data_IF_198649032613
#
_entry.id   IF_198649032613
#
_cell.length_a   1.000
_cell.length_b   1.000
_cell.length_c   1.000
_cell.angle_alpha   90.00
_cell.angle_beta   90.00
_cell.angle_gamma   90.00
#
_symmetry.space_group_name_H-M   'P 1'
#
loop_
_entity.id
_entity.type
_entity.pdbx_description
1 polymer ?
#
# COMPACT_ATOMS: atom_id res chain seq x y z
N UNK A 1 -2.96 -12.08 -14.61
CA UNK A 1 -1.47 -11.88 -14.96
C UNK A 1 -1.45 -11.99 -16.23
N UNK A 2 -1.89 -10.66 -17.22
CA UNK A 2 -2.16 -10.73 -18.58
C UNK A 2 -0.64 -10.62 -18.64
N UNK A 3 0.19 -11.36 -19.45
CA UNK A 3 1.84 -11.66 -19.82
C UNK A 3 1.35 -11.14 -21.52
N UNK A 4 1.94 -9.88 -21.78
CA UNK A 4 2.33 -9.29 -23.33
C UNK A 4 3.15 -10.00 -23.69
N UNK A 5 3.00 -11.23 -25.23
CA UNK A 5 3.92 -11.73 -25.84
C UNK A 5 5.25 -11.63 -25.93
N UNK A 6 5.19 -10.21 -26.01
CA UNK A 6 6.91 -9.43 -26.54
C UNK A 6 7.44 -9.64 -24.61
N UNK A 7 7.02 -9.91 -23.64
CA UNK A 7 7.91 -9.79 -22.34
C UNK A 7 8.17 -11.35 -22.36
N UNK A 8 8.26 -12.21 -23.07
CA UNK A 8 8.59 -13.65 -22.89
C UNK A 8 10.53 -13.40 -23.35
N UNK A 9 10.76 -12.41 -24.46
CA UNK A 9 12.13 -12.16 -25.30
C UNK A 9 13.02 -11.92 -24.41
N UNK A 10 13.21 -12.37 -22.64
CA UNK A 10 14.77 -12.03 -22.75
C UNK A 10 16.03 -12.86 -23.12
N UNK A 11 16.86 -12.02 -23.33
CA UNK A 11 18.05 -13.28 -23.33
C UNK A 11 18.64 -13.52 -22.14
N UNK A 12 18.80 -14.92 -21.99
CA UNK A 12 19.56 -15.58 -20.92
C UNK A 12 21.28 -15.40 -20.90
N UNK A 13 21.46 -15.70 -19.52
CA UNK A 13 23.11 -15.25 -19.96
C UNK A 13 23.54 -17.18 -19.36
N UNK A 14 24.32 -17.56 -20.08
CA UNK A 14 24.72 -19.33 -20.10
C UNK A 14 26.04 -19.19 -19.52
N UNK A 15 26.26 -20.00 -18.37
CA UNK A 15 27.94 -20.11 -18.21
C UNK A 15 28.31 -21.64 -18.72
N UNK A 16 29.60 -21.70 -19.05
CA UNK A 16 30.01 -23.00 -19.44
C UNK A 16 29.87 -24.48 -18.10
N UNK A 17 29.25 -23.92 -16.94
CA UNK A 17 29.16 -24.82 -16.04
C UNK A 17 27.54 -25.16 -15.83
N UNK A 18 27.02 -24.85 -16.68
CA UNK A 18 25.51 -24.78 -17.07
C UNK A 18 24.75 -23.77 -16.28
N UNK A 19 25.17 -22.93 -15.33
CA UNK A 19 24.13 -22.11 -14.62
C UNK A 19 24.05 -21.01 -16.14
N UNK A 20 22.37 -21.04 -15.37
CA UNK A 20 21.71 -19.77 -16.41
C UNK A 20 21.00 -18.91 -16.04
N UNK A 21 21.35 -17.74 -15.65
CA UNK A 21 20.56 -16.47 -15.19
C UNK A 21 19.68 -15.82 -15.99
N UNK A 22 18.65 -15.16 -15.67
CA UNK A 22 17.59 -14.76 -15.79
C UNK A 22 17.20 -13.76 -15.31
N UNK A 23 17.33 -12.30 -16.02
CA UNK A 23 16.86 -11.20 -15.31
C UNK A 23 15.36 -10.65 -15.82
N UNK A 24 14.67 -10.59 -15.15
CA UNK A 24 13.23 -9.80 -15.73
C UNK A 24 12.57 -8.60 -15.41
N UNK A 25 12.66 -7.58 -15.58
CA UNK A 25 11.61 -7.02 -14.72
C UNK A 25 10.38 -6.87 -14.99
N UNK A 26 9.69 -6.95 -14.08
CA UNK A 26 7.90 -7.10 -13.75
C UNK A 26 7.06 -6.00 -13.40
N UNK A 27 6.40 -5.27 -13.55
CA UNK A 27 5.21 -4.70 -13.05
C UNK A 27 4.48 -5.41 -12.73
N UNK A 28 3.96 -4.89 -11.01
CA UNK A 28 2.79 -5.81 -10.78
C UNK A 28 2.17 -5.00 -9.68
N UNK A 29 0.74 -5.36 -9.47
CA UNK A 29 -0.23 -4.38 -8.46
C UNK A 29 -0.26 -5.77 -7.60
N UNK A 30 0.08 -5.08 -6.55
CA UNK A 30 -0.57 -6.07 -4.86
C UNK A 30 -1.25 -5.25 -4.35
N UNK A 31 -2.63 -6.53 -3.97
CA UNK A 31 -3.51 -5.96 -3.11
C UNK A 31 -2.43 -5.86 -2.23
N UNK A 32 -2.80 -5.08 -1.22
CA UNK A 32 -2.52 -4.98 0.57
C UNK A 32 -3.42 -4.72 1.68
N UNK A 33 -3.64 -5.37 2.61
CA UNK A 33 -4.54 -4.53 3.50
C UNK A 33 -4.02 -3.64 4.72
N UNK A 34 -4.62 -2.75 4.32
CA UNK A 34 -4.22 -1.40 5.42
C UNK A 34 -4.90 -0.97 6.28
N UNK A 35 -4.33 -0.89 7.57
CA UNK A 35 -4.95 -0.21 8.87
C UNK A 35 -4.91 1.04 8.95
N UNK A 36 -6.28 1.93 8.88
CA UNK A 36 -6.01 3.23 8.80
C UNK A 36 -6.33 3.62 10.22
N UNK A 37 -6.08 3.14 11.36
CA UNK A 37 -6.06 3.51 13.00
C UNK A 37 -5.55 5.06 13.59
N UNK A 38 -4.45 4.97 12.63
CA UNK A 38 -3.47 6.07 12.99
C UNK A 38 -3.38 6.99 11.73
N UNK A 39 -4.81 6.99 10.77
CA UNK A 39 -4.43 8.25 9.76
C UNK A 39 -4.18 9.50 9.99
N UNK A 40 -2.98 9.97 9.22
CA UNK A 40 -2.52 10.28 8.23
C UNK A 40 -1.36 9.96 8.45
N UNK A 41 -1.07 9.66 9.99
CA UNK A 41 0.50 9.13 10.37
C UNK A 41 1.44 7.91 10.30
N UNK A 42 -0.12 7.20 9.66
CA UNK A 42 0.10 5.14 9.59
C UNK A 42 1.20 4.70 8.68
N UNK A 43 1.62 3.46 9.04
CA UNK A 43 2.78 3.20 8.43
C UNK A 43 2.43 1.69 8.46
N UNK A 44 2.21 0.62 7.34
CA UNK A 44 1.75 -0.22 6.32
C UNK A 44 3.27 -0.76 5.84
N UNK A 45 2.08 -2.49 6.10
CA UNK A 45 2.96 -3.81 5.73
C UNK A 45 2.64 -4.40 4.66
N UNK A 46 3.03 -4.06 3.40
CA UNK A 46 2.47 -4.94 2.12
C UNK A 46 3.21 -6.09 1.90
N UNK A 47 2.85 -7.08 1.36
CA UNK A 47 3.70 -8.22 0.81
C UNK A 47 3.74 -8.59 -0.50
N UNK A 48 4.70 -9.31 -1.34
CA UNK A 48 4.54 -9.82 -1.96
C UNK A 48 5.20 -11.49 -2.20
N UNK A 49 4.34 -12.57 -2.76
CA UNK A 49 5.08 -14.00 -2.55
C UNK A 49 5.61 -14.54 -3.80
N UNK A 50 6.49 -14.92 -4.01
CA UNK A 50 6.63 -15.35 -5.40
C UNK A 50 6.44 -17.54 -5.18
N UNK A 51 6.68 -17.99 -5.52
CA UNK A 51 6.35 -19.52 -5.48
C UNK A 51 5.90 -19.96 -7.03
N UNK A 52 6.42 -21.12 -7.32
CA UNK A 52 5.75 -22.15 -8.18
C UNK A 52 4.70 -22.57 -8.20
N UNK A 53 3.42 -22.22 -9.11
CA UNK A 53 2.59 -22.92 -9.45
C UNK A 53 2.17 -24.11 -9.23
N UNK A 54 3.13 -24.84 -10.11
CA UNK A 54 3.09 -26.38 -9.94
C UNK A 54 3.70 -27.31 -9.51
N UNK A 55 5.06 -26.97 -8.92
CA UNK A 55 5.92 -27.95 -8.27
C UNK A 55 5.85 -27.50 -7.37
N UNK A 56 6.73 -28.44 -6.19
CA UNK A 56 6.74 -28.89 -4.89
C UNK A 56 8.16 -28.56 -4.48
N UNK A 57 8.44 -28.59 -3.43
CA UNK A 57 9.92 -28.77 -2.84
C UNK A 57 10.83 -29.64 -3.16
N UNK A 58 10.04 -30.41 -3.36
CA UNK A 58 10.91 -32.08 -4.34
C UNK A 58 11.19 -31.62 -5.89
N UNK A 59 10.98 -31.07 -6.37
CA UNK A 59 11.06 -30.60 -7.61
C UNK A 59 11.96 -29.31 -7.72
N UNK A 60 11.60 -28.15 -6.97
CA UNK A 60 12.20 -26.56 -7.39
C UNK A 60 12.17 -26.68 -5.51
N UNK A 61 13.54 -26.21 -5.64
CA UNK A 61 13.97 -25.35 -4.20
C UNK A 61 14.16 -23.60 -4.98
N UNK A 62 13.41 -23.06 -3.97
CA UNK A 62 13.56 -21.45 -3.98
C UNK A 62 14.35 -20.49 -2.89
N UNK A 63 15.19 -19.83 -3.48
CA UNK A 63 15.71 -19.65 -2.36
C UNK A 63 16.71 -17.93 -2.76
N UNK A 64 16.05 -16.82 -1.77
CA UNK A 64 16.35 -15.53 -2.36
C UNK A 64 17.86 -15.50 -2.36
N UNK A 65 18.34 -14.42 -3.39
CA UNK A 65 19.01 -14.34 -3.86
C UNK A 65 20.16 -13.18 -2.41
N UNK A 66 21.39 -13.51 -1.69
CA UNK A 66 21.98 -12.76 -0.87
C UNK A 66 22.08 -11.23 -1.43
N UNK A 67 22.04 -9.91 -0.19
CA UNK A 67 21.99 -8.78 -0.59
C UNK A 67 20.81 -8.50 -1.53
N UNK A 68 19.28 -8.90 -1.62
CA UNK A 68 17.96 -8.74 -2.25
C UNK A 68 18.05 -7.21 -1.61
N UNK A 69 17.90 -6.78 -0.41
CA UNK A 69 17.52 -5.75 -0.08
C UNK A 69 18.67 -4.60 0.04
N UNK A 70 19.57 -4.60 -1.14
CA UNK A 70 19.89 -3.78 -1.68
C UNK A 70 19.06 -2.63 -2.46
N UNK A 71 18.49 -1.54 -1.87
CA UNK A 71 17.85 -0.15 -2.36
C UNK A 71 18.56 0.75 -3.09
N UNK A 72 19.59 0.52 -3.96
CA UNK A 72 20.58 1.81 -4.40
C UNK A 72 19.46 2.24 -6.28
N UNK A 73 18.80 1.57 -6.42
CA UNK A 73 18.06 1.80 -7.72
C UNK A 73 16.49 2.38 -7.26
N UNK A 74 15.91 2.19 -5.73
CA UNK A 74 14.63 2.64 -5.54
C UNK A 74 14.74 4.14 -5.94
N UNK A 75 13.49 4.02 -6.85
CA UNK A 75 13.14 5.45 -7.02
C UNK A 75 12.15 6.10 -5.87
N UNK A 76 12.05 6.95 -5.43
CA UNK A 76 11.60 7.37 -3.98
C UNK A 76 10.05 7.81 -4.28
N UNK A 77 9.34 7.81 -3.62
CA UNK A 77 7.64 8.26 -4.19
C UNK A 77 7.62 9.21 -3.06
N UNK A 78 7.02 10.53 -3.60
CA UNK A 78 6.44 11.43 -2.53
C UNK A 78 5.41 11.20 -1.38
N UNK A 79 4.89 10.46 -1.51
CA UNK A 79 3.27 9.92 -0.76
C UNK A 79 4.23 9.05 0.20
N UNK A 80 4.85 7.90 -0.52
CA UNK A 80 4.89 6.73 0.53
C UNK A 80 6.19 6.47 0.83
N UNK A 81 6.89 6.42 1.95
CA UNK A 81 8.59 6.41 2.30
C UNK A 81 8.39 4.81 2.26
N UNK A 82 9.62 4.01 2.03
CA UNK A 82 10.25 3.00 2.06
C UNK A 82 10.79 2.45 3.03
N UNK A 83 10.12 2.42 4.68
CA UNK A 83 11.29 2.60 5.70
C UNK A 83 11.88 1.03 5.82
N UNK A 84 11.37 0.13 5.77
CA UNK A 84 11.83 -1.64 5.35
C UNK A 84 11.96 -2.33 4.60
N UNK A 85 12.95 -3.11 4.63
CA UNK A 85 12.64 -4.04 3.23
C UNK A 85 13.09 -5.47 3.27
N UNK A 86 12.28 -6.52 3.78
CA UNK A 86 12.62 -7.64 4.15
C UNK A 86 12.30 -8.86 3.27
N UNK A 87 13.12 -10.07 3.35
CA UNK A 87 12.82 -11.21 2.57
C UNK A 87 13.21 -12.39 3.72
N UNK A 88 12.29 -12.85 3.47
CA UNK A 88 11.98 -14.22 3.94
C UNK A 88 11.21 -15.34 3.16
N UNK A 89 12.05 -16.48 3.56
CA UNK A 89 11.27 -17.80 2.69
C UNK A 89 10.50 -18.77 3.80
N UNK A 90 9.49 -19.63 2.96
CA UNK A 90 8.65 -20.05 3.88
C UNK A 90 8.70 -21.50 3.29
N UNK A 91 7.76 -22.66 3.34
CA UNK A 91 7.14 -23.78 3.14
C UNK A 91 5.51 -23.93 3.30
N UNK A 92 4.94 -23.66 2.70
CA UNK A 92 3.40 -23.72 2.97
C UNK A 92 3.05 -24.85 2.34
N UNK A 93 1.97 -25.98 2.84
CA UNK A 93 1.30 -26.90 2.49
C UNK A 93 0.19 -26.40 2.17
N UNK A 94 -0.44 -26.75 1.28
CA UNK A 94 -2.04 -26.38 0.69
C UNK A 94 -2.84 -27.39 0.80
N UNK A 95 -3.92 -27.13 0.75
CA UNK A 95 -5.19 -28.21 1.26
C UNK A 95 -5.03 -29.43 -0.19
N UNK A 96 -5.09 -28.57 -0.92
CA UNK A 96 -5.24 -29.46 -2.53
C UNK A 96 -4.48 -31.13 -2.47
N UNK A 97 -2.52 -30.46 -1.74
CA UNK A 97 -1.66 -30.97 -1.66
C UNK A 97 -0.98 -30.84 -0.81
N UNK A 98 -0.48 -32.65 -0.32
CA UNK A 98 0.32 -33.07 0.74
C UNK A 98 1.63 -32.23 1.18
N UNK A 99 2.20 -32.06 -0.13
CA UNK A 99 3.56 -32.04 -0.24
C UNK A 99 4.03 -30.08 0.29
N UNK A 100 4.91 -30.05 0.30
CA UNK A 100 5.55 -28.57 0.93
C UNK A 100 5.81 -27.92 -0.32
N UNK A 101 5.30 -26.99 -0.14
CA UNK A 101 5.56 -25.86 -1.50
C UNK A 101 6.75 -24.87 -1.00
N UNK A 102 7.80 -24.36 -1.47
CA UNK A 102 8.81 -23.42 -1.18
C UNK A 102 7.91 -21.86 -1.49
N UNK A 103 8.19 -20.97 -0.89
CA UNK A 103 8.03 -19.56 -1.53
C UNK A 103 8.87 -18.67 -0.95
N UNK A 104 9.35 -17.13 -1.51
CA UNK A 104 9.98 -16.63 -0.85
C UNK A 104 8.90 -15.20 -0.90
N UNK A 105 8.71 -14.28 0.09
CA UNK A 105 8.01 -13.58 0.48
C UNK A 105 9.02 -12.26 0.77
N UNK A 106 8.77 -11.31 0.01
CA UNK A 106 9.20 -10.10 0.39
C UNK A 106 8.31 -9.04 1.03
N UNK A 107 8.54 -8.33 2.23
CA UNK A 107 7.77 -7.35 2.90
C UNK A 107 8.20 -5.85 2.94
N UNK A 108 7.46 -4.98 2.42
CA UNK A 108 7.61 -3.29 2.19
C UNK A 108 7.15 -3.42 3.22
N UNK A 109 7.91 -2.19 4.37
CA UNK A 109 7.14 -1.35 5.24
C UNK A 109 7.25 -0.03 4.81
N UNK A 110 6.09 0.53 4.32
CA UNK A 110 5.88 1.38 4.12
C UNK A 110 5.40 2.81 4.71
N UNK A 111 5.96 4.43 4.77
CA UNK A 111 5.07 4.94 6.07
C UNK A 111 4.85 6.39 5.14
N UNK A 112 3.38 6.24 5.46
CA UNK A 112 2.60 7.74 4.27
C UNK A 112 3.33 9.34 5.11
N UNK A 113 3.88 9.99 4.05
CA UNK A 113 3.91 11.44 3.84
C UNK A 113 2.24 11.97 4.44
N UNK A 114 2.48 12.40 5.47
CA UNK A 114 0.85 13.38 5.82
C UNK A 114 0.81 14.73 5.74
N UNK A 115 1.88 14.98 5.67
CA UNK A 115 1.43 16.57 4.80
C UNK A 115 -0.15 17.04 3.89
N UNK A 116 0.41 16.17 3.50
CA UNK A 116 -1.30 16.27 2.14
C UNK A 116 -2.33 16.35 2.63
N UNK A 117 -2.35 15.61 3.33
CA UNK A 117 -3.68 15.29 4.26
C UNK A 117 -4.31 16.17 5.35
N UNK A 118 -2.95 16.85 5.92
CA UNK A 118 -3.41 17.62 7.11
C UNK A 118 -3.64 18.91 6.34
N UNK A 119 -3.45 19.15 5.03
CA UNK A 119 -3.41 20.07 4.52
C UNK A 119 -4.45 20.29 4.33
N UNK A 120 -5.27 19.49 3.62
CA UNK A 120 -6.41 18.77 2.72
C UNK A 120 -7.64 18.60 3.48
N UNK A 121 -7.55 17.94 4.74
CA UNK A 121 -8.36 17.55 5.23
C UNK A 121 -8.51 17.62 6.58
N UNK A 122 -7.51 17.57 7.80
CA UNK A 122 -6.99 18.07 9.21
C UNK A 122 -7.60 19.46 9.31
N UNK A 123 -6.83 20.21 8.59
CA UNK A 123 -7.25 21.84 8.87
C UNK A 123 -8.93 21.98 8.38
N UNK A 124 -9.38 21.69 7.41
CA UNK A 124 -10.42 22.41 6.94
C UNK A 124 -11.77 21.93 7.83
N UNK A 125 -11.37 20.62 8.09
CA UNK A 125 -12.42 20.07 9.33
C UNK A 125 -12.38 20.40 10.72
N UNK A 126 -10.86 20.58 11.20
CA UNK A 126 -11.29 21.56 12.47
C UNK A 126 -11.47 23.29 12.63
N UNK A 127 -11.51 23.42 11.26
CA UNK A 127 -11.77 24.73 11.21
C UNK A 127 -13.73 25.07 11.04
N UNK A 128 -14.17 24.01 10.29
CA UNK A 128 -15.81 24.03 10.45
C UNK A 128 -15.93 23.24 11.78
N UNK A 129 -15.31 22.60 12.49
CA UNK A 129 -15.64 21.77 13.66
C UNK A 129 -15.99 23.27 14.89
N UNK A 130 -15.22 24.10 14.63
CA UNK A 130 -14.51 25.26 15.78
C UNK A 130 -15.52 26.20 15.16
N UNK A 131 -16.35 26.45 14.15
CA UNK A 131 -16.99 27.54 13.44
C UNK A 131 -18.58 26.89 13.90
N UNK A 132 -18.74 25.51 13.75
CA UNK A 132 -20.02 25.29 14.60
C UNK A 132 -20.09 25.35 15.38
N UNK A 133 -19.13 24.68 16.67
CA UNK A 133 -19.36 25.24 17.96
C UNK A 133 -19.43 26.86 18.42
N UNK A 134 -18.75 27.48 18.06
CA UNK A 134 -19.03 28.95 18.09
C UNK A 134 -20.55 29.38 17.77
N UNK A 135 -20.89 28.87 16.50
CA UNK A 135 -22.15 29.29 16.27
C UNK A 135 -23.28 29.24 16.83
N UNK A 136 -23.00 27.68 17.46
CA UNK A 136 -24.22 27.39 18.78
C UNK A 136 -23.44 28.19 19.91
N UNK A 137 -23.08 28.78 20.07
CA UNK A 137 -22.55 29.47 21.78
C UNK A 137 -22.99 30.61 21.51
N UNK A 138 -22.80 31.31 19.91
CA UNK A 138 -23.18 32.86 19.92
C UNK A 138 -24.56 32.91 20.67
N UNK A 139 -25.33 34.10 21.44
CA UNK A 139 -26.07 34.32 21.89
C UNK A 139 -26.88 35.14 20.36
N UNK A 140 -28.62 34.49 20.31
CA UNK A 140 -29.16 34.87 19.03
C UNK A 140 -29.43 36.79 18.85
N UNK A 141 -28.95 36.86 17.59
CA UNK A 141 -29.03 38.38 17.32
C UNK A 141 -30.84 38.17 16.41
N UNK A 142 -31.54 38.41 17.24
CA UNK A 142 -32.88 38.58 16.69
C UNK A 142 -32.96 38.48 14.99
N UNK A 143 -34.23 37.79 14.97
CA UNK A 143 -34.86 37.87 13.47
C UNK A 143 -34.10 36.80 12.69
N UNK A 144 -34.39 35.44 12.55
CA UNK A 144 -34.15 34.18 11.47
C UNK A 144 -34.37 32.99 11.83
N UNK A 145 -34.28 31.84 11.28
CA UNK A 145 -35.00 30.58 11.54
C UNK A 145 -33.96 29.79 11.43
N UNK A 146 -33.77 28.37 12.83
CA UNK A 146 -32.90 27.77 13.11
C UNK A 146 -32.33 26.99 11.87
N UNK A 147 -32.84 27.37 10.78
CA UNK A 147 -32.00 26.46 8.97
C UNK A 147 -31.24 26.99 8.98
N UNK A 148 -30.15 27.87 9.42
CA UNK A 148 -28.58 28.51 8.88
C UNK A 148 -28.05 27.61 9.56
N UNK A 149 -27.99 27.66 10.30
CA UNK A 149 -27.25 26.63 11.30
C UNK A 149 -27.06 25.11 11.03
N UNK A 150 -28.19 24.32 10.41
CA UNK A 150 -28.46 23.24 10.61
C UNK A 150 -28.07 23.31 8.70
N UNK A 151 -28.19 24.03 8.17
CA UNK A 151 -27.70 23.93 6.70
C UNK A 151 -26.48 24.23 6.52
N UNK A 152 -25.16 25.02 7.11
CA UNK A 152 -23.96 24.90 7.77
C UNK A 152 -23.51 23.80 8.40
N UNK A 153 -24.01 23.18 9.11
CA UNK A 153 -23.96 21.60 9.81
C UNK A 153 -23.93 20.53 8.31
N UNK A 154 -24.75 21.05 7.56
CA UNK A 154 -24.78 20.06 6.97
C UNK A 154 -24.06 19.63 5.64
N UNK A 155 -23.87 21.33 4.88
CA UNK A 155 -23.08 21.61 4.03
C UNK A 155 -21.51 21.03 4.66
N UNK A 156 -21.20 21.48 5.81
CA UNK A 156 -19.55 21.13 6.12
C UNK A 156 -19.38 19.36 5.84
N UNK A 157 -20.64 18.36 6.63
CA UNK A 157 -20.64 17.39 6.37
C UNK A 157 -21.04 17.07 4.77
N UNK A 158 -21.35 17.72 3.91
CA UNK A 158 -21.40 17.17 2.32
C UNK A 158 -20.00 17.42 2.22
N UNK A 159 -19.14 18.79 2.30
CA UNK A 159 -17.86 19.13 2.20
C UNK A 159 -16.85 17.97 2.41
N UNK A 160 -17.00 17.21 3.96
CA UNK A 160 -15.99 16.48 4.19
C UNK A 160 -16.60 15.26 3.85
N UNK A 161 -17.81 14.58 3.05
CA UNK A 161 -18.15 13.57 2.16
C UNK A 161 -17.20 13.56 1.26
N UNK A 162 -17.62 14.97 0.04
CA UNK A 162 -17.08 15.11 -1.02
C UNK A 162 -15.34 14.71 -1.18
N UNK A 163 -14.79 15.53 -0.18
CA UNK A 163 -13.36 15.30 0.08
C UNK A 163 -12.86 14.29 0.20
N UNK A 164 -13.55 13.25 0.78
CA UNK A 164 -13.17 12.22 1.30
C UNK A 164 -13.23 10.65 0.49
N UNK A 165 -14.01 11.50 -0.77
CA UNK A 165 -14.56 10.53 -1.67
C UNK A 165 -13.77 10.69 -3.41
#
# INVERSE_FOLDING_TARGET
MNVEENEMETNAIVDSSGRVMLFRSMITDISCNLNLQQFPFDQQICFVTFASWSMDGSKLDLSATPKTDNLELYIRNTEWSLTDFRVKTYQKIYDCCPHPFPDVTYFMVLRRSPSYYIFSLVIPSAFITVVTIVGFFTPHSTTGENTEKVSLGVTALLSMAIISN
#
